data_IF_605067827226
#
_entry.id   IF_605067827226
#
_cell.length_a   1.000
_cell.length_b   1.000
_cell.length_c   1.000
_cell.angle_alpha   90.00
_cell.angle_beta   90.00
_cell.angle_gamma   90.00
#
_symmetry.space_group_name_H-M   'P 1'
#
loop_
_entity.id
_entity.type
_entity.pdbx_description
1 polymer ?
#
# COMPACT_ATOMS: atom_id res chain seq x y z
N UNK A 1 -4.00 5.64 6.80
CA UNK A 1 -3.61 6.93 6.67
C UNK A 1 -2.15 6.61 5.97
N UNK A 2 -1.70 7.82 5.57
CA UNK A 2 -0.60 8.02 5.21
C UNK A 2 0.17 9.22 5.18
N UNK A 3 1.17 9.52 4.93
CA UNK A 3 1.79 10.86 4.69
C UNK A 3 3.26 10.56 4.09
N UNK A 4 3.35 11.66 3.05
CA UNK A 4 5.02 11.88 2.11
C UNK A 4 5.72 11.93 3.30
N UNK A 5 6.28 12.02 4.16
CA UNK A 5 7.41 12.23 5.09
C UNK A 5 8.07 10.41 4.98
N UNK A 6 9.33 10.65 5.19
CA UNK A 6 10.12 9.11 5.30
C UNK A 6 10.24 8.92 6.84
N UNK A 7 9.27 7.98 7.23
CA UNK A 7 8.56 7.97 8.17
C UNK A 7 8.61 6.20 8.87
N UNK A 8 8.73 6.00 10.23
CA UNK A 8 9.01 4.21 10.17
C UNK A 8 7.45 4.35 11.05
N UNK A 9 6.35 3.91 10.98
CA UNK A 9 5.11 4.32 11.64
C UNK A 9 4.30 3.02 11.33
N UNK A 10 4.85 2.58 10.27
CA UNK A 10 3.91 1.00 9.98
C UNK A 10 5.35 -0.32 9.57
N UNK A 11 5.08 -1.42 10.32
CA UNK A 11 6.27 -2.44 9.41
C UNK A 11 5.75 -2.82 8.07
N UNK A 12 7.28 -3.72 8.05
CA UNK A 12 7.01 -4.44 6.08
C UNK A 12 7.40 -3.00 4.91
N UNK A 13 6.22 -3.63 4.10
CA UNK A 13 7.03 -2.79 3.01
C UNK A 13 7.98 -3.36 2.42
N UNK A 14 8.36 -2.44 0.93
CA UNK A 14 9.38 -2.85 -0.17
C UNK A 14 10.66 -2.16 1.02
N UNK A 15 10.94 -1.70 1.69
CA UNK A 15 12.00 -1.04 2.17
C UNK A 15 12.15 -2.36 3.62
N UNK A 16 11.33 -3.28 3.88
CA UNK A 16 11.33 -3.83 5.11
C UNK A 16 11.39 -3.57 6.40
N UNK A 17 10.47 -2.43 6.47
CA UNK A 17 10.48 -2.11 8.10
C UNK A 17 10.49 -2.74 9.23
N UNK A 18 11.11 -3.05 9.55
CA UNK A 18 11.60 -3.80 10.97
C UNK A 18 10.76 -2.90 12.60
N UNK A 19 10.45 -3.94 13.42
CA UNK A 19 9.97 -3.47 14.52
C UNK A 19 10.97 -2.27 15.19
N UNK A 20 12.01 -3.00 15.41
CA UNK A 20 13.18 -2.57 15.73
C UNK A 20 13.31 -0.51 15.21
N UNK A 21 12.96 -0.84 13.98
CA UNK A 21 13.26 0.60 13.49
C UNK A 21 11.68 1.34 13.68
N UNK A 22 10.94 0.98 14.33
CA UNK A 22 10.17 1.81 14.53
C UNK A 22 10.19 2.88 15.63
N UNK A 23 11.12 3.14 16.69
CA UNK A 23 11.57 4.00 17.25
C UNK A 23 12.48 5.25 16.72
N UNK A 24 12.76 4.82 15.56
CA UNK A 24 13.67 6.00 14.77
C UNK A 24 12.69 7.06 14.58
N UNK A 25 12.19 6.99 13.38
CA UNK A 25 10.73 8.21 12.86
C UNK A 25 9.68 7.79 13.09
N UNK A 26 9.45 7.55 14.25
CA UNK A 26 7.83 7.72 15.01
C UNK A 26 7.18 8.98 15.09
N UNK A 27 6.60 9.54 14.47
CA UNK A 27 6.06 11.16 14.95
C UNK A 27 4.68 11.65 15.03
N UNK A 28 3.84 9.92 15.44
CA UNK A 28 2.50 10.62 15.62
C UNK A 28 2.25 9.90 16.72
N UNK A 29 1.44 10.57 17.64
CA UNK A 29 0.76 10.06 18.54
C UNK A 29 -0.59 9.33 18.65
N UNK A 30 -1.18 9.81 17.28
CA UNK A 30 -2.21 8.75 16.43
C UNK A 30 -1.72 7.18 16.39
N UNK A 31 -2.39 7.04 15.63
CA UNK A 31 -2.51 5.87 14.95
C UNK A 31 -1.16 5.62 13.79
N UNK A 32 0.02 4.35 13.66
CA UNK A 32 0.78 4.59 12.83
C UNK A 32 0.07 5.03 11.04
N UNK A 33 1.00 5.91 10.45
CA UNK A 33 0.98 5.90 9.28
C UNK A 33 2.09 5.48 8.36
N UNK A 34 1.14 5.02 6.82
CA UNK A 34 1.90 4.45 5.73
C UNK A 34 3.19 5.66 5.30
N UNK A 35 4.21 5.40 5.38
CA UNK A 35 5.31 6.25 4.68
C UNK A 35 5.08 6.34 3.03
N UNK A 36 5.71 7.50 2.31
CA UNK A 36 5.52 7.76 0.80
C UNK A 36 5.86 6.05 0.13
N UNK A 37 6.99 5.19 0.48
CA UNK A 37 6.87 4.44 -0.61
C UNK A 37 5.68 3.15 0.01
N UNK A 38 5.56 2.53 0.85
CA UNK A 38 4.59 1.95 1.43
C UNK A 38 3.27 2.49 0.77
N UNK A 39 2.79 3.76 0.94
CA UNK A 39 1.60 4.45 0.26
C UNK A 39 1.97 3.94 -1.66
N UNK A 40 3.12 4.48 -2.34
CA UNK A 40 2.95 4.22 -3.64
C UNK A 40 2.71 2.33 -4.05
N UNK A 41 3.72 1.79 -3.33
CA UNK A 41 3.35 -0.02 -3.29
C UNK A 41 2.47 -0.10 -3.54
N UNK A 42 1.12 0.12 -2.17
CA UNK A 42 -0.35 -0.06 -1.87
C UNK A 42 -1.17 0.50 -3.33
N UNK A 43 -0.82 1.75 -3.69
CA UNK A 43 -1.19 2.23 -4.84
C UNK A 43 -0.51 1.60 -6.29
N UNK A 44 0.19 1.01 -6.38
CA UNK A 44 0.42 -0.13 -7.25
C UNK A 44 -0.25 -1.42 -7.27
N UNK A 45 -0.19 -1.76 -5.82
CA UNK A 45 -1.34 -3.05 -5.68
C UNK A 45 -2.51 -2.92 -5.93
N UNK A 46 -2.97 -2.02 -5.72
CA UNK A 46 -4.56 -1.15 -5.97
C UNK A 46 -4.73 -1.24 -7.03
N UNK A 47 -4.02 -0.70 -8.14
CA UNK A 47 -4.30 -0.28 -9.64
C UNK A 47 -4.03 -2.12 -10.24
N UNK A 48 -2.85 -2.75 -9.67
CA UNK A 48 -3.41 -4.20 -10.30
C UNK A 48 -4.51 -5.02 -10.04
N UNK A 49 -5.30 -4.38 -8.61
CA UNK A 49 -6.67 -5.57 -8.40
C UNK A 49 -8.18 -5.31 -9.54
N UNK A 50 -7.66 -3.86 -9.47
CA UNK A 50 -8.66 -3.49 -9.93
C UNK A 50 -8.34 -3.45 -11.79
N UNK A 51 -7.43 -3.40 -12.00
CA UNK A 51 -6.97 -4.07 -13.58
C UNK A 51 -7.58 -5.63 -13.64
N UNK A 52 -7.10 -6.40 -12.90
CA UNK A 52 -7.35 -7.97 -12.43
C UNK A 52 -8.80 -7.92 -12.56
N UNK A 53 -10.02 -7.70 -12.15
CA UNK A 53 -11.18 -7.06 -11.67
C UNK A 53 -11.82 -7.03 -13.04
N UNK A 54 -11.17 -5.60 -13.47
CA UNK A 54 -12.08 -5.34 -14.79
C UNK A 54 -11.92 -6.19 -16.35
N UNK A 55 -10.64 -6.82 -16.16
CA UNK A 55 -9.98 -7.99 -17.81
C UNK A 55 -11.31 -9.38 -16.90
N UNK A 56 -11.15 -9.96 -15.99
CA UNK A 56 -12.25 -10.62 -15.63
C UNK A 56 -14.12 -10.33 -15.88
N UNK A 57 -13.77 -8.88 -15.84
CA UNK A 57 -15.49 -8.31 -16.35
C UNK A 57 -15.83 -8.68 -18.03
N UNK A 58 -14.94 -8.56 -18.30
CA UNK A 58 -14.53 -8.43 -19.75
C UNK A 58 -15.02 -9.77 -20.52
N UNK A 59 -14.26 -10.41 -19.94
CA UNK A 59 -14.06 -11.89 -19.65
C UNK A 59 -15.77 -12.45 -19.92
N UNK A 60 -15.89 -12.43 -18.99
CA UNK A 60 -17.80 -12.88 -18.57
C UNK A 60 -18.27 -12.17 -19.89
N UNK A 61 -18.64 -11.21 -19.80
CA UNK A 61 -19.16 -10.12 -21.38
C UNK A 61 -18.78 -10.97 -22.54
N UNK A 62 -17.71 -11.38 -22.64
CA UNK A 62 -17.32 -12.10 -23.79
C UNK A 62 -17.94 -13.32 -23.72
N UNK A 63 -17.62 -13.93 -22.94
CA UNK A 63 -18.56 -15.26 -22.72
C UNK A 63 -20.06 -15.48 -23.09
N UNK A 64 -21.09 -14.66 -22.72
CA UNK A 64 -21.98 -14.51 -23.04
C UNK A 64 -22.50 -13.96 -24.53
N UNK A 65 -21.67 -13.77 -25.05
CA UNK A 65 -21.76 -12.86 -26.38
C UNK A 65 -21.62 -13.94 -27.51
#
# INVERSE_FOLDING_TARGET
EMTGKDVTECTGGARAVSDEDLKDRYHTHCDPRLNATQALELAFLVSELLQAESEAADQKVAAIA
#
